data_IF_528278264366
#
_entry.id   IF_528278264366
#
_cell.length_a   1.000
_cell.length_b   1.000
_cell.length_c   1.000
_cell.angle_alpha   90.00
_cell.angle_beta   90.00
_cell.angle_gamma   90.00
#
_symmetry.space_group_name_H-M   'P 1'
#
loop_
_entity.id
_entity.type
_entity.pdbx_description
1 polymer ?
#
# COMPACT_ATOMS: atom_id res chain seq x y z
N UNK A 1 24.04 6.02 -24.38
CA UNK A 1 23.09 6.89 -24.61
C UNK A 1 21.76 5.68 -24.79
N UNK A 2 21.87 4.52 -25.03
CA UNK A 2 20.62 3.12 -24.97
C UNK A 2 19.90 3.47 -23.81
N UNK A 3 20.14 3.65 -22.23
CA UNK A 3 19.43 3.71 -21.05
C UNK A 3 18.71 4.80 -20.82
N UNK A 4 18.97 6.14 -22.03
CA UNK A 4 17.89 7.25 -21.57
C UNK A 4 17.20 7.18 -22.27
N UNK A 5 16.43 6.23 -23.28
CA UNK A 5 15.40 6.07 -23.94
C UNK A 5 14.83 5.22 -23.74
N UNK A 6 15.40 3.88 -22.64
CA UNK A 6 13.74 3.61 -22.29
C UNK A 6 13.32 4.01 -20.96
N UNK A 7 14.25 4.75 -20.39
CA UNK A 7 13.17 4.94 -19.39
C UNK A 7 12.45 6.25 -19.82
N UNK A 8 12.36 7.16 -21.02
CA UNK A 8 11.77 8.03 -21.54
C UNK A 8 10.26 7.25 -22.07
N UNK A 9 10.83 6.11 -22.76
CA UNK A 9 9.62 5.22 -22.67
C UNK A 9 8.72 4.28 -21.83
N UNK A 10 9.39 4.38 -20.81
CA UNK A 10 8.79 3.87 -19.64
C UNK A 10 7.78 4.85 -19.13
N UNK A 11 8.20 6.13 -19.10
CA UNK A 11 7.39 7.52 -18.74
C UNK A 11 6.23 7.86 -19.83
N UNK A 12 6.22 7.27 -20.87
CA UNK A 12 5.58 7.41 -21.60
C UNK A 12 4.32 6.58 -21.60
N UNK A 13 4.64 5.07 -21.12
CA UNK A 13 3.37 4.33 -21.19
C UNK A 13 2.73 4.68 -19.94
N UNK A 14 3.42 5.18 -18.43
CA UNK A 14 2.86 5.33 -17.48
C UNK A 14 1.44 6.64 -17.67
N UNK A 15 1.95 7.36 -18.59
CA UNK A 15 0.78 8.28 -19.03
C UNK A 15 -0.61 7.77 -19.92
N UNK A 16 -0.38 6.36 -20.39
CA UNK A 16 -1.49 6.07 -20.81
C UNK A 16 -2.69 6.39 -19.78
N UNK A 17 -3.92 7.09 -19.54
CA UNK A 17 -5.03 7.24 -18.80
C UNK A 17 -5.56 6.38 -19.55
N UNK A 18 -6.14 5.30 -18.85
CA UNK A 18 -6.87 4.33 -19.13
C UNK A 18 -8.31 4.79 -18.89
N UNK A 19 -9.05 5.13 -19.89
CA UNK A 19 -10.45 5.96 -19.48
C UNK A 19 -11.08 4.76 -19.30
N UNK A 20 -11.59 4.58 -18.12
CA UNK A 20 -12.96 2.94 -17.53
C UNK A 20 -14.08 3.97 -17.50
N UNK A 21 -14.75 3.20 -18.66
CA UNK A 21 -16.24 3.32 -18.81
C UNK A 21 -16.92 3.70 -18.06
N UNK A 22 -17.97 4.74 -17.61
CA UNK A 22 -18.87 5.23 -16.69
C UNK A 22 -19.91 4.18 -16.13
N UNK A 23 -20.47 4.36 -14.96
CA UNK A 23 -21.82 3.69 -14.53
C UNK A 23 -22.39 4.84 -14.35
N UNK A 24 -23.98 4.67 -15.33
CA UNK A 24 -25.02 5.40 -15.64
C UNK A 24 -25.35 6.32 -14.31
N UNK A 25 -24.78 7.77 -14.59
CA UNK A 25 -25.51 8.73 -13.21
C UNK A 25 -24.23 9.54 -13.04
N UNK A 26 -24.35 10.93 -13.74
CA UNK A 26 -22.95 11.98 -13.67
C UNK A 26 -21.92 11.62 -14.15
N UNK A 27 -20.76 12.34 -14.91
CA UNK A 27 -19.91 11.95 -15.41
C UNK A 27 -18.70 12.16 -14.18
N UNK A 28 -18.26 10.65 -13.42
CA UNK A 28 -17.28 10.93 -12.62
C UNK A 28 -16.26 10.87 -13.39
N UNK A 29 -15.40 11.20 -12.88
CA UNK A 29 -13.95 11.58 -13.50
C UNK A 29 -13.41 10.62 -12.93
N UNK A 30 -12.35 9.77 -13.21
CA UNK A 30 -10.94 9.29 -12.29
C UNK A 30 -10.42 9.96 -11.28
N UNK A 31 -10.71 10.93 -11.27
CA UNK A 31 -9.93 12.16 -10.00
C UNK A 31 -10.83 12.47 -9.33
N UNK A 32 -12.11 11.70 -9.67
CA UNK A 32 -12.85 12.04 -7.94
C UNK A 32 -12.38 11.01 -7.25
N UNK A 33 -12.17 9.88 -7.20
CA UNK A 33 -12.29 8.94 -6.19
C UNK A 33 -10.59 8.57 -6.55
N UNK A 34 -9.69 8.50 -7.42
CA UNK A 34 -8.36 8.33 -7.40
C UNK A 34 -7.81 9.07 -7.21
N UNK A 35 -6.65 9.14 -6.03
CA UNK A 35 -5.58 10.38 -6.08
C UNK A 35 -4.29 10.10 -5.95
N UNK A 36 -3.16 10.75 -6.53
CA UNK A 36 -1.61 10.21 -6.41
C UNK A 36 -1.07 11.14 -5.74
N UNK A 37 -0.04 11.03 -5.27
CA UNK A 37 1.43 12.17 -4.67
C UNK A 37 2.76 11.68 -5.17
N UNK A 38 3.29 12.06 -5.32
CA UNK A 38 5.30 12.09 -5.50
C UNK A 38 5.68 13.17 -4.09
N UNK A 39 5.94 12.22 -3.67
CA UNK A 39 6.73 12.86 -2.26
C UNK A 39 8.04 12.82 -1.74
N UNK A 40 8.62 13.52 -1.38
CA UNK A 40 10.13 13.05 -0.96
C UNK A 40 10.00 13.00 0.77
N UNK A 41 10.73 11.56 1.32
CA UNK A 41 10.78 11.41 2.57
C UNK A 41 12.21 11.23 3.02
N UNK A 42 11.84 11.51 4.15
CA UNK A 42 13.31 11.52 5.09
C UNK A 42 12.73 10.55 5.93
N UNK A 43 13.64 9.74 6.62
CA UNK A 43 13.28 8.25 7.69
C UNK A 43 14.97 8.59 8.59
N UNK A 44 14.36 8.73 9.45
CA UNK A 44 15.09 8.50 10.99
C UNK A 44 15.50 7.35 11.51
N UNK A 45 15.85 6.38 11.89
CA UNK A 45 16.26 5.31 12.88
C UNK A 45 15.11 4.41 12.62
N UNK A 46 14.62 4.01 11.17
CA UNK A 46 14.12 3.33 11.21
C UNK A 46 14.62 1.39 11.34
N UNK A 47 13.58 1.01 11.40
CA UNK A 47 13.77 -0.67 12.27
C UNK A 47 13.66 -2.19 11.55
N UNK A 48 13.44 -1.65 10.33
CA UNK A 48 13.15 -2.85 9.29
C UNK A 48 14.18 -4.26 9.16
N UNK A 49 15.36 -3.73 9.17
CA UNK A 49 16.28 -4.47 9.07
C UNK A 49 16.87 -4.84 10.62
N UNK A 50 18.43 -5.43 10.52
CA UNK A 50 18.82 -5.78 11.88
C UNK A 50 19.90 -4.53 12.28
N UNK A 51 20.30 -3.05 11.41
CA UNK A 51 20.65 -2.35 11.54
C UNK A 51 19.40 -0.74 11.84
N UNK A 52 20.44 0.11 12.61
CA UNK A 52 19.26 1.63 12.43
C UNK A 52 19.90 2.13 10.39
N UNK A 53 18.27 2.30 10.03
CA UNK A 53 18.75 3.48 9.04
C UNK A 53 18.23 4.28 8.79
N UNK A 54 19.08 5.22 8.22
CA UNK A 54 18.19 6.50 7.35
C UNK A 54 18.91 6.91 6.19
N UNK A 55 17.43 7.18 5.72
CA UNK A 55 17.45 7.04 4.35
C UNK A 55 16.35 8.22 4.06
N UNK A 56 16.66 8.96 2.59
CA UNK A 56 16.25 10.33 2.11
C UNK A 56 15.74 9.63 0.56
N UNK A 57 14.49 8.96 0.15
CA UNK A 57 13.97 8.26 -0.45
C UNK A 57 12.48 9.01 -1.41
N UNK A 58 12.74 8.62 -2.95
CA UNK A 58 11.28 9.31 -3.45
C UNK A 58 10.10 8.20 -3.52
N UNK A 59 8.83 8.47 -2.90
CA UNK A 59 7.86 7.75 -2.88
C UNK A 59 6.71 8.18 -3.40
N UNK A 60 5.95 7.39 -4.45
CA UNK A 60 4.91 7.79 -4.98
C UNK A 60 3.71 6.62 -3.91
N UNK A 61 2.69 7.81 -3.99
CA UNK A 61 1.04 7.07 -3.20
C UNK A 61 0.38 7.31 -3.87
N UNK A 62 -0.73 6.19 -4.21
CA UNK A 62 -1.77 6.76 -4.58
C UNK A 62 -2.96 5.85 -3.26
N UNK A 63 -4.17 6.53 -3.10
CA UNK A 63 -5.39 6.07 -2.48
C UNK A 63 -6.57 6.58 -3.57
N UNK A 64 -7.24 5.67 -3.24
CA UNK A 64 -8.87 5.43 -4.08
C UNK A 64 -9.82 5.02 -2.95
N UNK A 65 -10.80 5.76 -3.25
CA UNK A 65 -11.83 5.89 -2.46
C UNK A 65 -13.42 5.34 -3.20
N UNK A 66 -13.88 4.05 -3.78
CA UNK A 66 -15.06 4.72 -4.89
C UNK A 66 -16.25 3.32 -3.70
N UNK A 67 -17.29 3.28 -4.01
CA UNK A 67 -18.17 3.14 -3.46
C UNK A 67 -18.63 1.11 -2.58
N UNK A 68 -18.07 0.62 -3.79
CA UNK A 68 -17.51 -0.74 -3.21
C UNK A 68 -16.05 -0.96 -2.62
N UNK A 69 -15.23 -0.04 -3.01
CA UNK A 69 -13.96 -0.31 -3.32
C UNK A 69 -12.62 0.53 -2.58
N UNK A 70 -11.79 0.50 -1.47
CA UNK A 70 -11.13 1.44 -0.75
C UNK A 70 -9.55 0.16 -0.95
N UNK A 71 -8.86 2.11 -1.37
CA UNK A 71 -7.49 1.28 -2.05
C UNK A 71 -6.27 2.50 -1.27
N UNK A 72 -5.40 2.45 -0.30
CA UNK A 72 -4.08 2.74 -0.51
C UNK A 72 -2.96 1.84 -0.57
N UNK A 73 -2.01 2.89 -1.04
CA UNK A 73 -0.81 1.88 -1.76
C UNK A 73 0.47 3.09 -1.75
N UNK A 74 1.81 3.25 -1.35
CA UNK A 74 2.68 3.56 -1.91
C UNK A 74 3.97 2.44 -2.58
N UNK A 75 4.99 3.44 -2.84
CA UNK A 75 5.85 2.52 -4.34
C UNK A 75 7.02 3.86 -2.95
N UNK A 76 8.34 3.18 -3.10
CA UNK A 76 9.42 3.78 -2.63
C UNK A 76 10.80 3.14 -3.42
N UNK A 77 11.36 4.07 -3.55
CA UNK A 77 12.82 4.00 -4.36
C UNK A 77 13.54 4.23 -3.69
N UNK A 78 14.42 3.56 -2.96
CA UNK A 78 14.98 3.84 -1.62
C UNK A 78 16.66 4.61 -2.32
N UNK A 79 17.00 5.44 -1.33
CA UNK A 79 18.30 6.30 -1.48
C UNK A 79 18.28 6.83 -2.91
N UNK A 80 17.10 7.37 -2.95
CA UNK A 80 17.22 7.63 -4.47
C UNK A 80 17.83 9.26 -4.76
N UNK A 81 18.36 9.84 -3.99
CA UNK A 81 19.20 11.07 -4.02
C UNK A 81 20.47 10.74 -3.29
N UNK A 82 20.73 9.41 -2.71
CA UNK A 82 22.14 9.50 -2.52
C UNK A 82 22.31 9.83 -1.23
N UNK A 83 21.33 10.45 -0.14
CA UNK A 83 21.73 10.51 0.99
C UNK A 83 20.66 9.72 2.30
N UNK A 84 21.67 8.87 2.16
CA UNK A 84 21.14 7.53 3.08
C UNK A 84 22.91 7.20 3.84
N UNK A 85 22.44 6.34 5.08
CA UNK A 85 23.19 6.09 5.83
C UNK A 85 23.89 4.81 5.23
N UNK A 86 25.44 4.58 5.63
CA UNK A 86 25.94 3.57 5.47
C UNK A 86 25.37 1.97 5.29
N UNK A 87 24.11 1.81 5.82
CA UNK A 87 23.27 0.73 6.19
C UNK A 87 22.58 0.78 5.05
N UNK A 88 21.99 1.72 4.20
CA UNK A 88 21.10 1.49 3.72
C UNK A 88 21.44 1.92 2.42
N UNK A 89 21.68 1.19 1.28
CA UNK A 89 21.13 1.36 -0.10
C UNK A 89 20.09 1.01 -0.66
N UNK A 90 20.08 1.47 -1.85
CA UNK A 90 18.95 1.87 -2.81
C UNK A 90 19.05 1.08 -4.18
N UNK A 91 18.31 2.32 -5.30
CA UNK A 91 18.34 1.58 -6.57
C UNK A 91 19.43 2.13 -7.03
N UNK A 92 20.13 3.01 -6.59
CA UNK A 92 22.00 3.12 -7.11
C UNK A 92 23.46 2.59 -6.69
N UNK A 93 22.80 1.80 -5.61
CA UNK A 93 24.42 1.31 -5.22
C UNK A 93 24.25 -0.40 -4.13
N UNK A 94 23.29 -0.85 -5.45
CA UNK A 94 23.28 -2.45 -5.28
C UNK A 94 22.12 -2.98 -3.56
N UNK A 95 21.63 -1.88 -3.56
CA UNK A 95 20.50 -2.22 -2.76
C UNK A 95 18.99 -2.73 -2.92
N UNK A 96 17.92 -2.55 -2.43
CA UNK A 96 16.14 -3.27 -3.19
C UNK A 96 16.60 -1.52 -3.69
N UNK A 97 16.02 -2.19 -5.67
CA UNK A 97 15.90 -0.37 -5.78
C UNK A 97 14.22 -0.12 -5.47
N UNK A 98 13.24 -1.05 -5.61
CA UNK A 98 11.81 -0.61 -4.88
C UNK A 98 11.60 -1.23 -3.63
N UNK A 99 10.69 -0.51 -3.49
CA UNK A 99 9.59 -1.58 -1.85
C UNK A 99 7.93 -0.75 -2.40
N UNK A 100 7.28 -1.94 -2.00
CA UNK A 100 5.98 -1.04 -2.35
C UNK A 100 4.86 -1.99 -1.60
N UNK A 101 3.91 -1.20 -0.96
CA UNK A 101 2.82 -1.86 -0.04
C UNK A 101 1.41 -1.43 -0.87
N UNK A 102 0.49 -2.39 -0.55
CA UNK A 102 -0.84 -2.12 -1.39
C UNK A 102 -1.84 -2.76 -0.41
N UNK A 103 -3.12 -1.74 -0.17
CA UNK A 103 -3.93 -2.29 0.85
C UNK A 103 -4.97 -1.98 0.33
N UNK A 104 -5.57 -3.26 -1.01
CA UNK A 104 -6.74 -2.64 -1.83
C UNK A 104 -8.18 -3.83 -1.05
N UNK A 105 -8.90 -3.53 -0.37
CA UNK A 105 -10.12 -3.41 0.65
C UNK A 105 -11.21 -3.38 -0.75
N UNK A 106 -12.17 -4.20 -0.26
CA UNK A 106 -13.32 -4.80 -0.85
C UNK A 106 -15.07 -5.18 0.25
N UNK A 107 -15.50 -3.92 -0.38
CA UNK A 107 -16.45 -3.92 0.64
C UNK A 107 -17.52 -5.44 0.37
N UNK A 108 -17.81 -5.91 0.57
CA UNK A 108 -19.02 -7.57 1.28
C UNK A 108 -20.02 -6.74 0.87
N UNK A 109 -20.58 -5.83 2.14
CA UNK A 109 -21.70 -4.70 2.32
C UNK A 109 -22.47 -4.37 1.14
N UNK A 110 -21.61 -3.54 0.23
CA UNK A 110 -21.91 -3.44 -1.52
C UNK A 110 -21.79 -4.40 -2.49
N UNK A 111 -20.99 -5.33 -2.56
CA UNK A 111 -20.44 -6.21 -3.43
C UNK A 111 -21.77 -7.35 -3.07
N UNK A 112 -22.46 -7.45 -1.96
CA UNK A 112 -23.60 -8.52 -1.92
C UNK A 112 -25.29 -7.68 -1.59
N UNK A 113 -24.84 -6.27 -1.89
CA UNK A 113 -26.18 -5.30 -1.89
C UNK A 113 -27.16 -5.76 -0.08
N UNK A 114 -26.59 -5.94 0.79
CA UNK A 114 -27.00 -6.65 2.15
C UNK A 114 -25.98 -5.55 3.56
N UNK A 115 -26.93 -4.59 3.92
CA UNK A 115 -26.17 -4.14 5.12
C UNK A 115 -25.61 -4.84 6.07
N UNK A 116 -24.15 -4.85 6.27
CA UNK A 116 -23.73 -6.32 7.64
C UNK A 116 -23.14 -5.13 9.05
N UNK A 117 -23.94 -3.68 9.17
CA UNK A 117 -23.65 -3.09 9.74
C UNK A 117 -24.47 -3.39 11.12
N UNK A 118 -23.49 -3.43 12.17
CA UNK A 118 -23.50 -3.58 13.68
C UNK A 118 -23.29 -2.83 14.52
N UNK A 119 -23.64 -2.17 15.42
CA UNK A 119 -23.14 -1.31 16.15
C UNK A 119 -22.57 -0.12 15.63
N UNK A 120 -21.15 -0.08 16.76
CA UNK A 120 -20.04 0.61 15.92
C UNK A 120 -19.51 0.04 14.77
N UNK A 121 -19.76 -1.49 14.16
CA UNK A 121 -18.71 -1.72 13.24
C UNK A 121 -19.92 -1.35 11.40
N UNK A 122 -19.76 -0.41 10.50
CA UNK A 122 -20.14 -0.04 9.88
C UNK A 122 -20.32 -0.59 8.64
N UNK A 123 -19.41 -1.28 8.11
CA UNK A 123 -18.62 -1.33 7.23
C UNK A 123 -17.75 -3.11 6.77
N UNK A 124 -18.17 -4.22 6.56
CA UNK A 124 -17.05 -4.99 6.39
C UNK A 124 -16.40 -5.45 5.02
N UNK A 125 -15.25 -5.77 4.84
CA UNK A 125 -14.34 -5.69 3.93
C UNK A 125 -13.76 -7.00 4.14
N UNK A 126 -13.72 -7.50 2.64
CA UNK A 126 -12.52 -8.61 1.95
C UNK A 126 -11.48 -7.67 2.11
N UNK A 127 -10.65 -7.41 3.12
CA UNK A 127 -9.15 -7.16 3.39
C UNK A 127 -8.08 -7.75 2.72
N UNK A 128 -6.81 -6.89 2.07
CA UNK A 128 -5.76 -7.41 1.60
C UNK A 128 -4.52 -6.20 2.14
N UNK A 129 -3.51 -6.64 2.21
CA UNK A 129 -2.26 -6.13 2.22
C UNK A 129 -1.07 -6.95 1.56
N UNK A 130 -0.88 -6.32 0.40
CA UNK A 130 0.39 -6.72 -0.63
C UNK A 130 1.57 -6.52 -0.25
N UNK A 131 2.89 -6.70 0.61
CA UNK A 131 3.94 -5.85 0.56
C UNK A 131 4.94 -6.60 -0.60
N UNK A 132 5.81 -6.44 -1.16
CA UNK A 132 6.21 -6.18 -2.15
C UNK A 132 7.88 -5.54 -1.64
N UNK A 133 9.27 -6.06 -1.44
CA UNK A 133 10.53 -5.73 -1.51
C UNK A 133 10.95 -6.19 -2.85
N UNK A 134 11.39 -5.64 -3.43
CA UNK A 134 12.19 -6.24 -4.88
C UNK A 134 13.70 -7.12 -4.38
N UNK A 135 13.91 -6.39 -3.67
CA UNK A 135 15.81 -6.67 -2.82
C UNK A 135 16.87 -6.69 -4.00
N UNK A 136 18.01 -6.88 -3.37
CA UNK A 136 18.84 -6.56 -4.52
C UNK A 136 19.22 -7.29 -5.49
N UNK A 137 18.98 -9.19 -4.64
CA UNK A 137 18.73 -10.25 -5.53
C UNK A 137 17.35 -11.11 -5.06
N UNK A 138 17.27 -12.20 -5.87
CA UNK A 138 16.33 -12.88 -5.29
C UNK A 138 16.28 -13.41 -3.88
N UNK A 139 17.26 -14.04 -3.30
CA UNK A 139 17.38 -14.07 -1.68
C UNK A 139 17.27 -13.40 -0.71
N UNK A 140 17.07 -11.67 -1.37
CA UNK A 140 16.89 -10.67 -0.56
C UNK A 140 15.31 -9.90 -0.50
N UNK A 141 14.42 -10.92 -1.68
CA UNK A 141 13.41 -10.10 -2.08
C UNK A 141 12.37 -10.63 -0.98
N UNK A 142 11.51 -9.89 -0.80
CA UNK A 142 9.89 -9.98 0.13
C UNK A 142 8.77 -9.73 -0.43
N UNK A 143 8.06 -10.65 -0.63
CA UNK A 143 6.76 -11.17 -1.78
C UNK A 143 5.45 -11.80 -0.68
N UNK A 144 5.30 -10.95 0.34
CA UNK A 144 4.15 -11.36 1.14
C UNK A 144 2.74 -10.99 0.89
N UNK A 145 1.75 -11.53 0.76
CA UNK A 145 0.33 -10.93 0.84
C UNK A 145 -0.34 -11.55 1.97
N UNK A 146 -1.07 -10.93 2.57
CA UNK A 146 -1.81 -10.80 3.99
C UNK A 146 -3.79 -10.76 3.34
N UNK A 147 -4.07 -11.70 3.73
CA UNK A 147 -5.60 -11.35 3.46
C UNK A 147 -6.87 -11.92 4.47
N UNK A 148 -7.75 -11.39 4.67
CA UNK A 148 -8.79 -11.56 5.89
C UNK A 148 -9.86 -10.52 5.54
N UNK A 149 -10.44 -10.40 6.72
CA UNK A 149 -11.92 -9.55 7.11
C UNK A 149 -11.18 -8.06 7.56
N UNK A 150 -11.79 -7.37 7.43
CA UNK A 150 -11.74 -5.89 7.58
C UNK A 150 -13.08 -5.23 7.92
N UNK A 151 -12.96 -4.03 8.42
CA UNK A 151 -14.13 -3.39 9.23
C UNK A 151 -13.82 -2.02 9.20
N UNK A 152 -14.83 -1.13 8.91
CA UNK A 152 -14.76 0.59 9.33
C UNK A 152 -15.37 0.36 10.81
N UNK A 153 -14.74 0.95 11.63
CA UNK A 153 -15.31 1.56 13.01
C UNK A 153 -15.70 2.91 13.66
N UNK A 154 -16.50 3.08 13.80
CA UNK A 154 -17.29 4.37 14.24
C UNK A 154 -16.99 5.01 15.63
N UNK A 155 -15.93 5.18 15.86
CA UNK A 155 -15.18 5.80 17.28
C UNK A 155 -16.13 6.96 17.52
N UNK A 156 -17.42 7.08 18.47
CA UNK A 156 -18.26 8.02 19.49
C UNK A 156 -18.49 9.25 18.28
N UNK A 157 -19.62 10.26 18.63
CA UNK A 157 -20.22 11.26 18.15
C UNK A 157 -18.97 12.32 18.01
N UNK A 158 -18.78 12.46 17.16
CA UNK A 158 -17.36 13.72 16.84
C UNK A 158 -16.08 12.94 16.74
N UNK A 159 -16.19 12.45 15.35
CA UNK A 159 -14.50 12.76 14.83
C UNK A 159 -13.38 11.66 14.61
N UNK A 160 -13.54 10.06 14.09
CA UNK A 160 -12.86 9.62 13.88
C UNK A 160 -13.35 8.14 13.42
N UNK A 161 -13.53 7.82 11.97
CA UNK A 161 -13.46 6.53 11.56
C UNK A 161 -12.09 5.48 11.31
N UNK A 162 -11.93 4.51 12.22
CA UNK A 162 -10.69 4.13 12.30
C UNK A 162 -11.20 3.07 11.66
N UNK A 163 -10.15 1.96 10.98
CA UNK A 163 -9.94 0.79 10.05
C UNK A 163 -9.59 -0.40 11.40
N UNK A 164 -9.93 -1.35 10.77
CA UNK A 164 -9.52 -2.66 11.90
C UNK A 164 -9.39 -3.67 10.85
N UNK A 165 -8.56 -4.85 10.80
CA UNK A 165 -8.24 -5.99 9.82
C UNK A 165 -7.68 -6.89 10.33
N UNK A 166 -8.11 -8.13 10.28
CA UNK A 166 -7.32 -9.23 10.38
C UNK A 166 -6.93 -9.90 9.52
N UNK A 167 -5.70 -9.81 8.75
CA UNK A 167 -4.95 -10.73 8.08
C UNK A 167 -4.58 -12.05 8.59
N UNK A 168 -4.67 -13.07 7.46
CA UNK A 168 -4.04 -14.51 7.59
C UNK A 168 -2.55 -13.91 6.46
N UNK A 169 -1.28 -14.25 7.05
CA UNK A 169 -0.39 -13.67 6.36
C UNK A 169 -0.54 -15.42 5.08
N UNK A 170 -0.08 -14.72 3.87
CA UNK A 170 0.58 -15.63 3.19
C UNK A 170 1.64 -15.79 2.18
N UNK A 171 3.08 -16.28 2.76
CA UNK A 171 3.98 -16.27 1.65
C UNK A 171 4.11 -16.54 0.27
N UNK A 172 3.93 -15.47 -0.71
CA UNK A 172 4.04 -15.61 -2.04
C UNK A 172 5.54 -16.70 -2.72
N UNK A 173 6.60 -15.96 -1.68
CA UNK A 173 8.24 -16.68 -2.18
C UNK A 173 8.49 -17.91 -2.04
N UNK A 174 8.03 -18.71 -2.01
CA UNK A 174 9.31 -19.52 -2.39
C UNK A 174 8.28 -20.99 -3.50
N UNK A 175 7.36 -20.42 -4.49
CA UNK A 175 6.54 -21.64 -5.69
C UNK A 175 7.34 -22.12 -6.04
N UNK A 176 8.29 -23.52 -6.11
CA UNK A 176 8.23 -24.29 -7.15
C UNK A 176 7.38 -25.47 -7.28
N UNK A 177 6.97 -25.81 -8.93
CA UNK A 177 6.50 -26.56 -9.32
C UNK A 177 7.14 -28.03 -8.58
N UNK A 178 6.25 -28.38 -7.54
CA UNK A 178 6.48 -29.66 -7.55
C UNK A 178 7.03 -29.85 -6.03
N UNK A 179 7.30 -28.52 -5.16
CA UNK A 179 7.41 -28.82 -3.61
C UNK A 179 6.37 -28.52 -2.89
N UNK A 180 5.84 -29.85 -2.22
CA UNK A 180 5.19 -29.66 -1.12
C UNK A 180 5.63 -29.14 0.18
N UNK A 181 5.42 -27.94 0.59
CA UNK A 181 5.92 -27.29 1.96
C UNK A 181 5.14 -26.49 2.52
N UNK A 182 5.15 -27.32 3.57
CA UNK A 182 4.33 -27.10 4.57
C UNK A 182 3.83 -25.03 4.50
N UNK A 183 2.49 -24.99 4.83
CA UNK A 183 2.08 -23.58 4.93
C UNK A 183 2.74 -23.28 5.98
N UNK A 184 3.24 -22.23 5.72
CA UNK A 184 4.07 -21.79 6.90
C UNK A 184 3.30 -21.78 8.05
N UNK A 185 3.48 -21.25 9.66
CA UNK A 185 2.79 -20.79 10.56
C UNK A 185 2.21 -19.65 9.77
N UNK A 186 0.41 -19.50 9.98
CA UNK A 186 -0.72 -18.92 10.38
C UNK A 186 -0.10 -17.90 10.90
N UNK A 187 0.53 -16.38 10.43
CA UNK A 187 0.52 -15.09 11.07
C UNK A 187 -0.54 -14.48 11.55
N UNK A 188 -1.03 -14.11 12.27
CA UNK A 188 -2.59 -13.54 12.20
C UNK A 188 -2.13 -11.77 12.54
N UNK A 189 -1.81 -10.70 11.88
CA UNK A 189 -2.07 -9.23 12.41
C UNK A 189 -3.24 -8.45 11.93
N UNK A 190 -3.18 -7.85 13.20
CA UNK A 190 -4.20 -7.32 13.72
C UNK A 190 -3.20 -5.69 13.16
N UNK A 191 -4.21 -5.21 12.17
CA UNK A 191 -3.61 -3.47 11.55
C UNK A 191 -5.17 -2.42 12.68
N UNK A 192 -4.83 -1.63 12.70
CA UNK A 192 -5.67 -0.11 13.04
C UNK A 192 -4.86 0.74 12.47
N UNK A 193 -5.87 1.23 11.13
CA UNK A 193 -5.59 2.66 10.47
C UNK A 193 -6.66 3.64 10.48
N UNK A 194 -6.38 4.80 9.83
CA UNK A 194 -7.21 6.01 9.71
C UNK A 194 -8.03 5.79 8.42
N UNK A 195 -9.79 5.69 8.72
CA UNK A 195 -10.20 5.79 7.61
C UNK A 195 -9.55 6.06 6.21
N UNK A 196 -10.13 5.91 4.93
CA UNK A 196 -9.51 5.99 4.09
C UNK A 196 -10.25 7.76 4.11
N UNK A 197 -11.46 7.84 3.88
CA UNK A 197 -12.01 9.30 4.08
C UNK A 197 -11.27 10.21 4.77
N UNK A 198 -10.38 9.71 5.97
CA UNK A 198 -9.76 10.64 6.60
C UNK A 198 -8.55 11.25 5.69
N UNK A 199 -7.44 10.54 4.94
CA UNK A 199 -6.56 10.50 3.95
C UNK A 199 -6.99 11.87 2.85
N UNK A 200 -8.31 11.66 2.54
CA UNK A 200 -8.72 12.55 1.28
C UNK A 200 -8.94 14.32 2.40
N UNK A 201 -9.09 14.26 3.27
CA UNK A 201 -9.35 15.34 3.59
C UNK A 201 -8.07 16.27 4.38
N UNK A 202 -7.19 15.79 4.68
CA UNK A 202 -5.94 16.30 5.42
C UNK A 202 -4.41 15.50 4.50
N UNK A 203 -4.28 16.18 3.47
CA UNK A 203 -2.81 16.19 2.87
C UNK A 203 -1.71 16.71 3.78
N UNK A 204 -2.17 17.81 4.70
CA UNK A 204 -0.78 18.18 5.59
C UNK A 204 -0.66 17.37 7.09
N UNK A 205 -1.09 16.43 7.37
CA UNK A 205 -1.15 15.90 8.67
C UNK A 205 -1.11 14.67 9.02
N UNK A 206 -0.90 14.02 7.65
CA UNK A 206 -0.46 12.34 8.21
C UNK A 206 0.87 12.58 8.54
N UNK A 207 1.95 13.11 8.62
CA UNK A 207 3.37 13.31 9.28
C UNK A 207 3.69 12.60 10.47
N UNK A 208 2.44 12.12 10.92
CA UNK A 208 2.99 12.27 12.65
C UNK A 208 2.65 10.72 13.42
N UNK A 209 1.91 10.17 12.44
CA UNK A 209 1.19 8.75 13.07
C UNK A 209 1.59 7.44 12.39
N UNK A 210 2.40 7.40 11.28
CA UNK A 210 2.87 6.11 10.69
C UNK A 210 4.54 6.10 11.04
N UNK A 211 5.07 6.57 12.04
CA UNK A 211 6.58 6.27 12.57
C UNK A 211 6.98 6.00 14.14
N UNK A 212 5.92 4.91 14.50
CA UNK A 212 6.52 3.70 15.88
C UNK A 212 6.20 2.41 15.61
#
# INVERSE_FOLDING_TARGET
MKNKMLVAGALLAASYSISSQAETGAPTYVSDWWHQSVNVVGSNHTRFGPHLNNDVYLEYEAFAHKDWFDFYGYVDIPNFFGAANSYQQGIWDNGSPLFMEIEPRFSIDKLTGTDLSFGPFKEWYFANNYVYDMGRDHNNRQNTWYMGLGTDIDRYPHQNVAGAEHLCQIPVGKLRRGERKQLGRLSLQGKIFPAVDYLVGRQPELYRLHQL
#
